data_IF_993715284480
#
_entry.id   IF_993715284480
#
_cell.length_a   1.000
_cell.length_b   1.000
_cell.length_c   1.000
_cell.angle_alpha   90.00
_cell.angle_beta   90.00
_cell.angle_gamma   90.00
#
_symmetry.space_group_name_H-M   'P 1'
#
loop_
_entity.id
_entity.type
_entity.pdbx_description
1 polymer ?
#
# COMPACT_ATOMS: atom_id res chain seq x y z
N UNK A 1 10.49 -36.66 16.99
CA UNK A 1 10.21 -36.41 18.59
C UNK A 1 11.50 -36.02 19.31
N UNK A 2 13.19 -37.04 19.06
CA UNK A 2 14.02 -37.15 19.61
C UNK A 2 14.59 -35.22 19.66
N UNK A 3 14.79 -34.58 18.39
CA UNK A 3 15.05 -33.49 18.24
C UNK A 3 14.01 -32.48 19.32
N UNK A 4 13.15 -32.52 19.36
CA UNK A 4 11.96 -31.63 19.84
C UNK A 4 12.27 -31.58 21.33
N UNK A 5 12.70 -32.79 21.98
CA UNK A 5 12.65 -32.66 22.90
C UNK A 5 14.52 -32.14 23.68
N UNK A 6 15.40 -32.31 22.85
CA UNK A 6 16.39 -31.97 23.31
C UNK A 6 16.60 -30.31 23.15
N UNK A 7 15.46 -29.51 22.25
CA UNK A 7 15.17 -28.31 22.26
C UNK A 7 14.53 -27.60 23.71
N UNK A 8 13.44 -28.91 24.26
CA UNK A 8 13.24 -28.34 25.66
C UNK A 8 14.10 -28.25 26.92
N UNK A 9 15.35 -29.57 26.90
CA UNK A 9 16.12 -29.48 27.61
C UNK A 9 17.22 -28.25 27.65
N UNK A 10 17.36 -27.46 26.52
CA UNK A 10 18.13 -26.23 26.34
C UNK A 10 17.87 -25.65 26.99
N UNK A 11 16.35 -25.15 26.78
CA UNK A 11 15.69 -24.21 27.23
C UNK A 11 15.55 -24.27 28.90
N UNK A 12 15.62 -25.01 29.66
CA UNK A 12 15.44 -25.39 31.12
C UNK A 12 17.17 -24.87 31.74
N UNK A 13 17.70 -24.96 30.86
CA UNK A 13 19.41 -24.42 31.87
C UNK A 13 19.92 -23.22 31.08
N UNK A 14 19.00 -22.50 30.63
CA UNK A 14 19.11 -21.27 30.63
C UNK A 14 18.34 -20.48 31.46
N UNK A 15 18.84 -20.17 32.58
CA UNK A 15 18.31 -19.15 34.01
C UNK A 15 19.84 -17.96 33.49
N UNK A 16 19.74 -16.99 32.67
CA UNK A 16 19.75 -15.89 32.50
C UNK A 16 19.23 -14.99 33.19
N UNK A 17 20.21 -14.19 33.87
CA UNK A 17 19.88 -13.60 34.66
C UNK A 17 19.61 -12.00 33.85
N UNK A 18 19.49 -12.09 32.43
CA UNK A 18 19.16 -11.17 31.47
C UNK A 18 18.08 -11.75 30.91
N UNK A 19 16.48 -11.04 30.67
CA UNK A 19 15.97 -11.77 30.10
C UNK A 19 16.17 -11.14 28.33
N UNK A 20 17.18 -10.02 28.10
CA UNK A 20 17.27 -9.76 26.75
C UNK A 20 17.95 -10.93 26.06
N UNK A 21 19.05 -11.45 26.68
CA UNK A 21 19.77 -12.86 26.53
C UNK A 21 18.96 -14.06 25.87
N UNK A 22 17.89 -14.32 26.78
CA UNK A 22 16.89 -15.89 26.25
C UNK A 22 16.07 -14.90 25.61
N UNK A 23 15.36 -13.61 24.61
CA UNK A 23 14.90 -13.16 23.65
C UNK A 23 15.83 -13.21 22.33
N UNK A 24 16.90 -13.21 22.71
CA UNK A 24 18.02 -13.04 22.01
C UNK A 24 18.17 -14.35 21.46
N UNK A 25 18.69 -15.39 22.53
CA UNK A 25 18.85 -17.14 21.88
C UNK A 25 17.68 -17.72 21.23
N UNK A 26 16.28 -17.51 21.59
CA UNK A 26 15.21 -17.55 21.16
C UNK A 26 15.25 -17.45 19.71
N UNK A 27 15.53 -16.00 19.80
CA UNK A 27 14.93 -15.26 17.85
C UNK A 27 16.19 -16.17 17.31
N UNK A 28 17.38 -16.88 17.51
CA UNK A 28 18.46 -17.48 16.83
C UNK A 28 18.02 -18.60 16.49
N UNK A 29 17.33 -19.37 17.56
CA UNK A 29 16.50 -20.82 17.75
C UNK A 29 15.44 -20.64 16.32
N UNK A 30 14.51 -20.15 16.54
CA UNK A 30 13.58 -19.45 15.76
C UNK A 30 14.34 -19.49 14.33
N UNK A 31 15.16 -18.65 13.86
CA UNK A 31 15.61 -18.20 12.52
C UNK A 31 16.18 -19.35 12.12
N UNK A 32 16.81 -20.77 12.88
CA UNK A 32 17.44 -21.70 12.41
C UNK A 32 16.39 -22.87 12.65
N UNK A 33 15.02 -22.81 12.74
CA UNK A 33 14.00 -23.99 12.53
C UNK A 33 12.75 -23.19 11.31
N UNK A 34 13.65 -23.26 10.02
CA UNK A 34 12.16 -23.25 8.87
C UNK A 34 11.37 -24.28 8.94
N UNK A 35 9.94 -23.91 9.01
CA UNK A 35 9.23 -24.29 8.74
C UNK A 35 8.43 -24.59 10.11
N UNK A 36 8.33 -24.14 11.24
CA UNK A 36 7.16 -23.97 12.13
C UNK A 36 6.16 -22.97 12.09
N UNK A 37 4.77 -23.87 11.66
CA UNK A 37 3.86 -22.97 11.82
C UNK A 37 3.19 -22.74 13.65
N UNK A 38 3.41 -21.30 13.86
CA UNK A 38 3.00 -21.63 15.04
C UNK A 38 1.23 -20.94 14.95
N UNK A 39 0.34 -21.91 15.68
CA UNK A 39 -0.58 -21.62 15.82
C UNK A 39 -0.98 -20.91 17.35
N UNK A 40 -0.14 -21.61 18.04
CA UNK A 40 -0.17 -20.29 19.84
C UNK A 40 1.42 -20.27 19.66
N UNK A 41 1.02 -19.07 20.65
CA UNK A 41 2.69 -18.77 21.57
C UNK A 41 2.21 -18.91 22.85
N UNK A 42 3.06 -19.54 23.61
CA UNK A 42 2.79 -18.97 25.46
C UNK A 42 4.15 -18.54 25.87
N UNK A 43 3.81 -17.67 26.52
CA UNK A 43 5.01 -17.32 27.17
C UNK A 43 4.86 -18.02 28.54
N UNK A 44 5.76 -19.33 28.98
CA UNK A 44 5.88 -19.50 30.39
C UNK A 44 6.64 -18.59 31.40
N UNK A 45 6.92 -17.65 31.49
CA UNK A 45 7.15 -16.39 32.39
C UNK A 45 6.44 -15.43 32.51
N UNK A 46 6.01 -15.09 33.41
CA UNK A 46 5.27 -14.03 33.98
C UNK A 46 5.84 -12.63 33.21
N UNK A 47 5.40 -12.15 32.69
CA UNK A 47 5.68 -10.77 31.79
C UNK A 47 5.79 -9.74 32.91
N UNK A 48 6.37 -8.84 33.29
CA UNK A 48 6.94 -7.46 34.36
C UNK A 48 7.05 -5.79 34.09
N UNK A 49 6.89 -6.04 32.68
CA UNK A 49 6.91 -4.76 32.30
C UNK A 49 6.04 -4.95 30.17
N UNK A 50 5.97 -3.45 29.95
CA UNK A 50 5.18 -3.10 28.74
C UNK A 50 6.00 -3.46 27.98
N UNK A 51 7.33 -3.65 27.46
CA UNK A 51 8.27 -3.50 26.45
C UNK A 51 8.70 -5.08 26.30
N UNK A 52 8.36 -6.11 27.23
CA UNK A 52 8.51 -7.18 27.04
C UNK A 52 7.26 -7.58 26.43
N UNK A 53 6.34 -7.38 26.61
CA UNK A 53 4.28 -7.64 25.87
C UNK A 53 4.37 -6.80 24.96
N UNK A 54 5.25 -5.61 24.71
CA UNK A 54 5.03 -5.02 23.24
C UNK A 54 5.94 -6.28 22.39
N UNK A 55 7.02 -6.81 22.95
CA UNK A 55 7.98 -7.55 22.05
C UNK A 55 7.32 -8.76 21.45
N UNK A 56 6.59 -9.52 22.72
CA UNK A 56 5.89 -10.91 22.59
C UNK A 56 4.42 -10.48 21.30
N UNK A 57 3.54 -9.40 21.81
CA UNK A 57 2.48 -9.14 20.65
C UNK A 57 3.08 -8.93 19.26
N UNK A 58 4.31 -7.83 18.81
CA UNK A 58 4.57 -7.89 18.06
C UNK A 58 5.73 -8.92 17.37
N UNK A 59 6.27 -10.19 17.88
CA UNK A 59 6.42 -11.34 17.54
C UNK A 59 5.11 -12.07 17.50
N UNK A 60 4.13 -12.01 18.11
CA UNK A 60 3.15 -13.16 17.53
C UNK A 60 2.11 -12.51 16.28
N UNK A 61 2.08 -11.43 15.93
CA UNK A 61 1.95 -10.79 14.77
C UNK A 61 2.57 -11.01 13.54
N UNK A 62 3.83 -10.65 13.75
CA UNK A 62 4.74 -10.96 12.70
C UNK A 62 5.07 -12.69 12.25
N UNK A 63 4.63 -13.42 13.10
CA UNK A 63 4.89 -14.49 12.86
C UNK A 63 3.16 -15.52 12.52
N UNK A 64 2.29 -14.56 12.37
CA UNK A 64 0.75 -14.91 12.41
C UNK A 64 0.09 -15.97 13.27
N UNK A 65 0.80 -15.54 14.86
CA UNK A 65 -0.23 -16.60 15.43
C UNK A 65 -1.62 -16.31 15.25
N UNK A 66 -2.36 -17.46 15.69
CA UNK A 66 -3.45 -17.61 16.03
C UNK A 66 -3.59 -17.09 17.62
N UNK A 67 -3.47 -17.38 18.98
CA UNK A 67 -3.34 -16.73 19.81
C UNK A 67 -1.78 -16.49 20.45
N UNK A 68 -2.00 -15.47 21.73
CA UNK A 68 -0.88 -15.47 22.48
C UNK A 68 -1.52 -15.59 24.06
N UNK A 69 -0.61 -16.53 24.51
CA UNK A 69 -1.01 -16.55 26.01
C UNK A 69 -0.22 -15.82 27.15
N UNK A 70 -0.62 -15.07 28.07
CA UNK A 70 0.53 -14.60 29.02
C UNK A 70 0.03 -14.29 30.34
N UNK A 71 1.10 -14.57 31.49
CA UNK A 71 0.72 -14.04 32.45
C UNK A 71 1.57 -12.70 32.60
N UNK A 72 0.61 -11.75 33.03
CA UNK A 72 1.60 -10.49 33.56
C UNK A 72 1.16 -10.68 34.44
N UNK A 73 2.33 -9.95 35.99
CA UNK A 73 2.24 -9.32 36.89
C UNK A 73 2.06 -7.74 36.82
N UNK A 74 1.53 -7.06 38.01
CA UNK A 74 1.44 -5.42 38.14
C UNK A 74 0.53 -5.26 36.91
N UNK A 75 -0.31 -5.56 36.37
CA UNK A 75 -1.10 -5.39 35.54
C UNK A 75 -1.70 -4.21 35.63
N UNK A 76 -1.85 -3.01 34.60
CA UNK A 76 -2.61 -2.09 34.34
C UNK A 76 -2.98 -1.96 32.80
N UNK A 77 -4.36 -2.53 32.92
CA UNK A 77 -4.84 -1.84 31.53
C UNK A 77 -4.75 -0.72 30.84
N UNK A 78 -4.82 0.30 31.45
CA UNK A 78 -3.72 1.74 30.92
C UNK A 78 -2.36 1.73 30.29
N UNK A 79 -1.46 0.79 30.62
CA UNK A 79 -0.57 0.28 30.17
C UNK A 79 -0.01 -0.66 29.17
N UNK A 80 -1.20 -1.88 29.36
CA UNK A 80 -1.32 -2.89 28.62
C UNK A 80 -2.55 -2.36 27.33
N UNK A 81 -2.43 -1.78 26.70
CA UNK A 81 -3.80 -1.32 25.58
C UNK A 81 -3.00 -1.95 24.50
N UNK A 82 -3.75 -2.97 23.96
CA UNK A 82 -4.13 -3.69 22.66
C UNK A 82 -4.53 -2.77 21.51
N UNK A 83 -4.89 -1.78 21.77
CA UNK A 83 -5.50 -0.58 20.73
C UNK A 83 -3.94 -0.26 19.93
N UNK A 84 -2.79 -0.22 20.30
CA UNK A 84 -1.71 0.28 19.97
C UNK A 84 -1.15 -0.70 19.03
N UNK A 85 -1.72 -1.99 18.64
CA UNK A 85 -1.30 -3.23 17.57
C UNK A 85 -2.21 -3.63 16.71
N UNK A 86 -3.65 -2.48 17.06
CA UNK A 86 -4.52 -2.53 15.87
C UNK A 86 -4.53 -2.11 14.51
N UNK A 87 -4.37 -2.29 13.74
CA UNK A 87 -4.18 -1.72 12.18
C UNK A 87 -5.61 -2.13 11.36
N UNK A 88 -5.63 -1.92 10.05
CA UNK A 88 -6.74 -2.38 9.39
C UNK A 88 -6.21 -3.93 9.08
N UNK A 89 -5.18 -4.30 9.16
CA UNK A 89 -4.78 -5.71 8.47
C UNK A 89 -4.83 -6.85 9.60
N UNK A 90 -4.68 -5.99 11.04
CA UNK A 90 -4.59 -7.19 12.25
C UNK A 90 -5.74 -6.72 12.77
N UNK A 91 -6.43 -7.72 13.31
CA UNK A 91 -8.11 -7.60 14.45
C UNK A 91 -7.28 -8.51 15.68
N UNK A 92 -7.26 -7.58 16.37
CA UNK A 92 -6.68 -8.28 18.09
C UNK A 92 -7.65 -8.42 18.80
N UNK A 93 -8.73 -9.61 19.46
CA UNK A 93 -9.55 -9.57 20.56
C UNK A 93 -8.73 -10.31 22.09
N UNK A 94 -8.98 -9.75 23.22
CA UNK A 94 -8.42 -10.00 24.21
C UNK A 94 -9.46 -10.75 25.35
N UNK A 95 -9.39 -12.37 25.67
CA UNK A 95 -9.95 -13.14 26.98
C UNK A 95 -8.89 -12.91 27.95
N UNK A 96 -9.53 -13.01 29.53
CA UNK A 96 -8.56 -13.50 30.53
C UNK A 96 -9.23 -13.10 32.12
N UNK A 97 -8.55 -12.91 33.23
CA UNK A 97 -9.24 -13.12 34.23
C UNK A 97 -7.57 -12.25 35.48
N UNK A 98 -8.16 -11.38 35.85
CA UNK A 98 -7.53 -10.71 36.87
C UNK A 98 -7.39 -10.91 38.03
N UNK A 99 -6.46 -11.29 38.86
CA UNK A 99 -6.94 -11.49 40.25
C UNK A 99 -5.60 -10.53 41.26
N UNK A 100 -5.83 -9.79 42.07
CA UNK A 100 -4.79 -8.49 42.31
C UNK A 100 -4.40 -7.99 41.03
N UNK A 101 -3.31 -8.15 41.14
CA UNK A 101 -1.99 -7.31 40.13
C UNK A 101 -1.58 -8.56 39.03
N UNK A 102 -2.25 -10.12 39.15
CA UNK A 102 -2.05 -10.58 37.60
C UNK A 102 -3.07 -10.86 36.88
N UNK A 103 -2.79 -10.98 35.90
CA UNK A 103 -3.15 -10.83 34.97
C UNK A 103 -2.65 -12.19 34.21
N UNK A 104 -3.89 -13.14 33.67
CA UNK A 104 -3.96 -14.29 33.14
C UNK A 104 -4.49 -13.83 31.29
N UNK A 105 -4.26 -13.55 30.15
CA UNK A 105 -4.35 -13.42 28.95
C UNK A 105 -4.51 -13.67 28.06
N UNK A 106 -5.31 -14.19 27.19
CA UNK A 106 -5.20 -15.16 25.58
C UNK A 106 -5.40 -14.19 25.05
N UNK A 107 -4.48 -13.21 24.05
CA UNK A 107 -4.96 -12.15 22.64
C UNK A 107 -5.48 -13.73 21.39
N UNK A 108 -5.94 -12.92 20.55
CA UNK A 108 -6.68 -13.97 19.80
C UNK A 108 -6.56 -12.69 17.84
N UNK A 109 -5.87 -13.18 17.44
CA UNK A 109 -5.23 -12.25 16.13
C UNK A 109 -5.87 -12.93 14.86
N UNK A 110 -6.35 -12.06 14.26
CA UNK A 110 -7.40 -12.18 12.64
C UNK A 110 -6.57 -11.27 11.91
N UNK A 111 -6.12 -12.17 10.58
CA UNK A 111 -5.07 -11.52 9.63
C UNK A 111 -6.03 -11.19 8.65
N UNK A 112 -5.68 -9.87 7.61
CA UNK A 112 -6.43 -9.52 6.86
C UNK A 112 -5.91 -10.33 5.82
N UNK A 113 -6.46 -10.84 4.28
CA UNK A 113 -5.29 -10.93 3.64
C UNK A 113 -4.53 -10.43 2.87
N UNK A 114 -4.28 -9.36 2.75
CA UNK A 114 -3.69 -8.17 2.30
C UNK A 114 -2.15 -8.11 3.22
N UNK A 115 -2.34 -8.36 4.66
CA UNK A 115 -1.56 -8.69 5.27
C UNK A 115 -0.64 -9.74 5.25
N UNK A 116 -1.12 -11.08 5.32
CA UNK A 116 -0.87 -12.19 4.86
C UNK A 116 -0.46 -12.77 3.69
N UNK A 117 -1.09 -11.78 2.54
CA UNK A 117 -0.19 -11.97 1.09
C UNK A 117 1.35 -11.28 1.43
N UNK A 118 1.17 -9.74 1.95
CA UNK A 118 2.73 -8.88 2.28
C UNK A 118 3.21 -10.18 3.19
N UNK A 119 3.40 -10.24 4.39
CA UNK A 119 4.05 -11.59 4.89
C UNK A 119 4.29 -12.60 4.09
N UNK A 120 4.12 -12.90 3.13
CA UNK A 120 4.28 -14.38 2.36
C UNK A 120 5.29 -13.96 1.56
N UNK A 121 5.34 -12.65 0.72
CA UNK A 121 6.56 -11.94 0.44
C UNK A 121 7.79 -12.02 1.06
N UNK A 122 7.45 -11.23 2.33
CA UNK A 122 8.47 -10.87 3.24
C UNK A 122 9.17 -12.29 3.53
N UNK A 123 8.69 -12.98 3.74
CA UNK A 123 9.14 -14.09 4.50
C UNK A 123 9.38 -15.23 3.34
N UNK A 124 9.12 -15.25 2.14
CA UNK A 124 9.12 -16.26 1.24
C UNK A 124 7.93 -17.42 1.95
N UNK A 125 7.19 -17.35 2.56
CA UNK A 125 6.66 -18.70 2.96
C UNK A 125 5.56 -18.65 2.53
N UNK A 126 4.37 -19.28 1.67
CA UNK A 126 3.27 -18.68 1.30
C UNK A 126 2.13 -19.78 2.43
N UNK A 127 2.51 -20.40 3.29
CA UNK A 127 1.78 -21.59 4.47
C UNK A 127 0.66 -21.18 4.51
N UNK A 128 0.61 -19.43 5.00
CA UNK A 128 -0.84 -19.28 5.71
C UNK A 128 -1.61 -18.27 4.54
N UNK A 129 -1.60 -18.38 3.33
CA UNK A 129 -2.36 -18.39 2.50
C UNK A 129 -3.40 -19.46 2.20
N UNK A 130 -4.58 -19.24 1.85
CA UNK A 130 -5.61 -19.93 1.73
C UNK A 130 -5.87 -20.19 0.33
N UNK A 131 -6.40 -20.76 -0.63
CA UNK A 131 -6.29 -21.54 -2.06
C UNK A 131 -6.55 -20.21 -2.52
N UNK A 132 -7.08 -19.06 -2.45
CA UNK A 132 -7.47 -18.22 -3.16
C UNK A 132 -6.52 -17.27 -3.04
N UNK A 133 -5.93 -16.90 -1.94
CA UNK A 133 -5.19 -15.64 -1.83
C UNK A 133 -3.84 -16.40 -2.68
N UNK A 134 -3.73 -17.49 -2.31
CA UNK A 134 -2.44 -18.45 -2.84
C UNK A 134 -2.77 -17.68 -4.98
N UNK A 135 -3.60 -18.47 -5.52
CA UNK A 135 -3.94 -18.03 -6.74
C UNK A 135 -3.57 -16.44 -7.05
N UNK A 136 -4.26 -15.57 -6.43
CA UNK A 136 -3.59 -14.44 -6.55
C UNK A 136 -2.26 -14.23 -6.27
N UNK A 137 -1.72 -14.22 -5.63
CA UNK A 137 -0.53 -14.17 -4.82
C UNK A 137 0.38 -14.29 -6.15
N UNK A 138 0.26 -15.99 -7.28
CA UNK A 138 1.04 -16.34 -8.03
C UNK A 138 0.89 -15.14 -9.16
N UNK A 139 -0.70 -15.02 -9.19
CA UNK A 139 -0.94 -13.83 -10.71
C UNK A 139 -0.10 -12.50 -10.58
N UNK A 140 0.28 -11.71 -9.16
CA UNK A 140 0.89 -11.04 -9.07
C UNK A 140 2.44 -10.94 -8.98
N UNK A 141 3.00 -12.21 -8.76
CA UNK A 141 5.00 -12.66 -9.19
C UNK A 141 4.40 -12.76 -10.56
N UNK A 142 3.38 -13.14 -11.53
CA UNK A 142 4.04 -13.31 -12.43
C UNK A 142 3.69 -12.21 -13.53
N UNK A 143 2.58 -10.80 -12.72
CA UNK A 143 2.95 -9.07 -13.46
C UNK A 143 3.95 -8.78 -13.15
N UNK A 144 4.66 -9.23 -11.89
CA UNK A 144 5.94 -8.43 -11.40
C UNK A 144 6.77 -8.95 -12.16
N UNK A 145 7.16 -10.28 -12.68
CA UNK A 145 8.17 -10.64 -13.23
C UNK A 145 7.90 -9.92 -14.79
N UNK A 146 7.03 -9.83 -15.36
CA UNK A 146 6.45 -9.45 -16.70
C UNK A 146 6.80 -7.90 -16.59
N UNK A 147 7.06 -6.93 -15.60
CA UNK A 147 7.67 -5.64 -15.57
C UNK A 147 8.60 -5.70 -15.23
N UNK A 148 9.54 -6.39 -14.40
CA UNK A 148 10.82 -6.20 -14.48
C UNK A 148 11.61 -6.46 -15.61
N UNK A 149 10.63 -7.41 -16.51
CA UNK A 149 11.74 -8.15 -17.76
C UNK A 149 11.32 -7.11 -18.69
N UNK A 150 10.41 -6.06 -18.77
CA UNK A 150 10.20 -5.12 -19.90
C UNK A 150 10.86 -3.74 -19.41
N UNK A 151 11.12 -3.47 -17.83
CA UNK A 151 11.78 -2.31 -17.31
C UNK A 151 12.42 -1.95 -16.07
N UNK A 152 13.79 -1.69 -16.48
CA UNK A 152 14.70 -1.57 -15.57
C UNK A 152 15.25 -0.27 -14.14
N UNK A 153 14.48 0.84 -15.01
CA UNK A 153 14.54 1.82 -14.28
C UNK A 153 13.00 1.79 -12.92
N UNK A 154 13.41 2.25 -11.86
CA UNK A 154 12.77 2.18 -10.87
C UNK A 154 11.17 2.94 -10.96
N UNK A 155 11.65 3.99 -11.98
CA UNK A 155 10.09 4.83 -12.52
C UNK A 155 9.46 4.10 -13.65
N UNK A 156 10.37 3.67 -14.58
CA UNK A 156 9.37 3.15 -15.39
C UNK A 156 8.25 1.87 -14.63
N UNK A 157 9.17 1.15 -13.78
CA UNK A 157 8.28 -0.02 -13.13
C UNK A 157 7.48 0.20 -12.38
N UNK A 158 7.47 1.56 -11.67
CA UNK A 158 6.58 2.10 -10.89
C UNK A 158 4.99 2.75 -12.12
N UNK A 159 5.39 3.40 -13.09
CA UNK A 159 4.21 3.80 -13.88
C UNK A 159 3.77 2.62 -14.28
N UNK A 160 4.56 1.28 -15.15
CA UNK A 160 3.80 0.77 -15.53
C UNK A 160 3.46 -0.04 -14.33
N UNK A 161 3.43 -0.31 -13.22
CA UNK A 161 2.05 -0.98 -12.08
C UNK A 161 1.22 0.21 -12.04
N UNK A 162 1.10 1.36 -11.83
CA UNK A 162 0.09 2.42 -12.03
C UNK A 162 -0.85 2.26 -12.63
N UNK A 163 -0.37 2.21 -14.63
CA UNK A 163 -1.17 2.13 -15.58
C UNK A 163 -1.79 0.59 -15.03
N UNK A 164 -1.24 -0.37 -15.27
CA UNK A 164 -1.69 -1.83 -14.71
C UNK A 164 -2.70 -2.25 -13.97
N UNK A 165 -3.07 -0.93 -12.73
CA UNK A 165 -3.92 -1.01 -11.89
C UNK A 165 -4.85 -0.06 -12.10
N UNK A 166 -5.04 1.07 -12.93
CA UNK A 166 -6.07 2.03 -13.28
C UNK A 166 -6.40 1.50 -14.88
N UNK A 167 -5.53 0.99 -15.74
CA UNK A 167 -6.46 0.39 -16.69
C UNK A 167 -7.30 -0.95 -16.95
N UNK A 168 -6.92 -1.59 -15.52
CA UNK A 168 -7.25 -3.33 -15.11
C UNK A 168 -8.73 -3.13 -14.48
N UNK A 169 -8.56 -2.61 -13.55
CA UNK A 169 -9.76 -2.70 -12.29
C UNK A 169 -10.31 -0.82 -12.30
N UNK A 170 -11.61 -1.28 -11.61
CA UNK A 170 -12.30 -0.23 -11.52
C UNK A 170 -12.94 0.43 -10.01
N UNK A 171 -12.55 1.87 -9.52
CA UNK A 171 -13.25 1.73 -8.88
C UNK A 171 -14.95 1.80 -8.17
N UNK A 172 -15.24 0.69 -7.59
CA UNK A 172 -16.61 0.47 -6.74
C UNK A 172 -16.18 -0.68 -5.48
N UNK A 173 -17.38 -0.69 -5.42
CA UNK A 173 -19.05 -0.73 -5.78
C UNK A 173 -19.74 0.65 -5.38
N UNK A 174 -19.75 1.66 -6.83
CA UNK A 174 -20.51 2.80 -5.79
C UNK A 174 -21.90 2.52 -5.85
N UNK A 175 -22.88 1.76 -5.81
CA UNK A 175 -23.59 1.39 -5.72
C UNK A 175 -24.29 0.94 -4.10
N UNK A 176 -23.25 0.58 -3.74
CA UNK A 176 -23.33 0.84 -1.86
C UNK A 176 -23.07 2.00 -0.80
N UNK A 177 -23.87 2.03 0.16
CA UNK A 177 -23.39 2.84 0.98
C UNK A 177 -22.00 2.49 2.08
N UNK A 178 -21.80 0.86 2.07
CA UNK A 178 -20.51 0.79 2.71
C UNK A 178 -20.64 -0.25 1.75
N UNK A 179 -18.91 -0.62 0.99
CA UNK A 179 -18.22 -1.23 0.42
C UNK A 179 -17.81 -2.47 1.33
N UNK A 180 -18.35 -4.07 0.68
CA UNK A 180 -18.39 -5.34 1.38
C UNK A 180 -16.72 -5.43 2.05
N UNK A 181 -16.33 -6.22 2.80
CA UNK A 181 -14.45 -6.25 3.15
C UNK A 181 -14.06 -6.74 2.03
N UNK A 182 -14.68 -7.47 1.10
CA UNK A 182 -13.78 -7.66 0.38
C UNK A 182 -13.23 -6.85 -1.00
N UNK A 183 -13.83 -5.84 -0.87
CA UNK A 183 -13.64 -4.73 -2.20
C UNK A 183 -12.44 -3.99 -1.26
N UNK A 184 -12.08 -4.19 0.13
CA UNK A 184 -10.81 -3.72 0.43
C UNK A 184 -9.50 -4.43 0.21
N UNK A 185 -9.60 -5.63 -0.44
CA UNK A 185 -8.96 -6.49 -0.80
C UNK A 185 -8.25 -6.55 -1.47
N UNK A 186 -6.78 -7.28 -1.63
CA UNK A 186 -6.49 -7.14 -3.26
C UNK A 186 -6.95 -8.77 -3.60
N UNK A 187 -7.25 -9.65 -2.79
CA UNK A 187 -7.56 -10.76 -3.58
C UNK A 187 -9.49 -10.09 -4.24
N UNK A 188 -9.90 -9.04 -3.61
CA UNK A 188 -11.44 -8.60 -4.57
C UNK A 188 -11.24 -7.79 -5.81
N UNK A 189 -10.17 -6.66 -5.84
CA UNK A 189 -9.60 -6.54 -6.97
C UNK A 189 -9.14 -7.18 -7.74
N UNK A 190 -8.59 -7.85 -7.77
CA UNK A 190 -7.36 -8.99 -8.46
C UNK A 190 -8.57 -9.94 -9.27
N UNK A 191 -9.72 -10.37 -8.43
CA UNK A 191 -10.61 -11.66 -8.92
C UNK A 191 -12.18 -10.68 -9.05
N UNK A 192 -12.52 -9.57 -8.72
CA UNK A 192 -13.83 -9.24 -9.06
C UNK A 192 -13.46 -7.98 -10.11
N UNK A 193 -12.32 -7.56 -10.11
CA UNK A 193 -11.89 -6.47 -10.97
C UNK A 193 -12.43 -5.05 -10.43
N UNK A 194 -13.02 -5.05 -9.23
CA UNK A 194 -12.97 -3.84 -8.75
C UNK A 194 -13.14 -3.56 -6.94
N UNK A 195 -12.71 -2.79 -7.03
CA UNK A 195 -12.34 -2.18 -5.55
C UNK A 195 -12.15 -1.33 -5.14
N UNK A 196 -12.00 -0.70 -3.74
CA UNK A 196 -11.90 0.74 -2.92
C UNK A 196 -10.19 1.30 -2.71
N UNK A 197 -9.96 2.31 -2.72
CA UNK A 197 -8.73 2.85 -2.58
C UNK A 197 -7.60 2.30 -1.19
N UNK A 198 -8.49 0.98 -0.04
CA UNK A 198 -7.94 0.14 0.37
C UNK A 198 -6.95 -1.00 -0.77
N UNK A 199 -7.92 -1.34 -1.47
CA UNK A 199 -7.49 -2.61 -2.38
C UNK A 199 -6.48 -1.70 -3.51
N UNK A 200 -6.64 -0.72 -3.77
CA UNK A 200 -5.36 -0.08 -4.71
C UNK A 200 -4.43 0.05 -4.43
N UNK A 201 -4.26 0.68 -2.81
CA UNK A 201 -3.25 0.86 -2.41
C UNK A 201 -2.18 -0.19 -2.11
N UNK A 202 -2.76 -1.31 -1.17
CA UNK A 202 -2.42 -2.90 -0.60
C UNK A 202 -1.86 -3.42 -2.15
N UNK A 203 -2.74 -3.24 -3.54
CA UNK A 203 -2.17 -3.80 -4.96
C UNK A 203 -1.56 -3.28 -5.41
N UNK A 204 -0.80 -1.53 -5.39
CA UNK A 204 0.32 -0.95 -5.84
C UNK A 204 1.45 -1.48 -4.77
N UNK A 205 1.60 -1.48 -3.19
CA UNK A 205 2.29 -1.59 -2.08
C UNK A 205 2.62 -3.03 -2.40
N UNK A 206 2.10 -4.10 -3.25
CA UNK A 206 2.44 -5.85 -2.75
C UNK A 206 3.45 -5.66 -3.95
N UNK A 207 2.83 -5.10 -5.34
CA UNK A 207 2.98 -5.38 -6.89
C UNK A 207 4.79 -4.38 -6.76
N UNK A 208 4.80 -3.25 -6.28
CA UNK A 208 5.87 -2.13 -5.93
C UNK A 208 7.09 -2.95 -5.64
N UNK A 209 6.86 -3.61 -4.45
CA UNK A 209 7.78 -4.76 -3.28
C UNK A 209 8.58 -5.80 -4.54
N UNK A 210 7.63 -6.62 -4.93
CA UNK A 210 8.32 -7.75 -5.87
C UNK A 210 8.65 -6.93 -7.25
N UNK A 211 8.37 -6.16 -7.47
CA UNK A 211 9.07 -5.00 -8.72
C UNK A 211 10.55 -4.89 -7.71
N UNK A 212 11.27 -5.22 -6.58
CA UNK A 212 11.92 -4.24 -5.85
C UNK A 212 11.89 -2.65 -5.63
N UNK A 213 10.80 -2.22 -5.25
CA UNK A 213 10.86 -0.93 -5.04
C UNK A 213 10.64 -0.50 -3.74
N UNK A 214 10.88 0.74 -2.86
CA UNK A 214 10.50 0.71 -1.76
C UNK A 214 9.29 1.30 -1.65
N UNK A 215 8.17 0.99 -1.69
CA UNK A 215 7.10 1.38 -0.76
C UNK A 215 6.42 1.37 0.15
N UNK A 216 5.33 2.35 0.60
CA UNK A 216 4.78 1.89 1.55
C UNK A 216 3.40 2.81 1.19
N UNK A 217 2.30 1.92 2.23
CA UNK A 217 0.93 2.24 2.40
C UNK A 217 1.03 3.68 3.16
N UNK A 218 0.22 4.30 3.10
CA UNK A 218 -0.06 5.44 3.95
C UNK A 218 -1.54 5.63 4.30
N UNK A 219 -2.25 5.72 4.93
CA UNK A 219 -3.59 6.32 5.71
C UNK A 219 -3.73 7.31 6.50
N UNK A 220 -5.16 8.53 5.68
CA UNK A 220 -5.32 9.30 5.96
C UNK A 220 -6.54 9.81 5.70
N UNK A 221 -7.40 11.13 5.32
CA UNK A 221 -8.13 11.23 4.50
C UNK A 221 -7.96 12.24 3.42
N UNK A 222 -9.13 11.81 2.02
CA UNK A 222 -8.86 12.70 1.15
C UNK A 222 -10.39 13.42 1.49
N UNK A 223 -10.67 14.36 1.21
CA UNK A 223 -11.35 15.79 1.22
C UNK A 223 -12.04 14.89 2.40
N UNK A 224 -12.06 14.76 3.75
CA UNK A 224 -12.82 14.14 5.20
C UNK A 224 -13.10 13.01 5.12
N UNK A 225 -12.92 12.34 3.55
CA UNK A 225 -13.43 11.30 3.89
C UNK A 225 -12.04 10.02 3.90
N UNK A 226 -12.52 8.92 5.16
CA UNK A 226 -10.80 8.12 5.13
C UNK A 226 -10.69 7.54 3.82
N UNK A 227 -9.30 7.09 3.92
CA UNK A 227 -8.18 7.29 2.78
C UNK A 227 -7.51 6.74 2.76
N UNK A 228 -6.58 5.49 1.92
CA UNK A 228 -5.45 5.17 1.61
C UNK A 228 -4.60 5.21 0.56
N UNK A 229 -3.40 5.44 0.30
CA UNK A 229 -2.97 5.58 -1.00
C UNK A 229 -0.97 5.25 -0.80
N UNK A 230 -0.25 5.78 -1.10
CA UNK A 230 1.18 5.14 -0.88
C UNK A 230 2.28 6.31 -0.86
N UNK A 231 2.95 5.74 -0.71
CA UNK A 231 4.88 6.55 -0.61
C UNK A 231 5.80 5.42 -1.20
N UNK A 232 6.29 6.11 -2.38
CA UNK A 232 7.45 5.68 -3.05
C UNK A 232 9.00 6.03 -2.80
N UNK A 233 9.51 5.48 -2.60
CA UNK A 233 11.11 5.89 -2.70
C UNK A 233 11.83 5.67 -3.64
N UNK A 234 11.96 6.45 -4.89
CA UNK A 234 12.88 6.71 -6.40
C UNK A 234 14.56 7.86 -6.15
N UNK A 235 15.33 7.04 -6.09
CA UNK A 235 16.37 7.87 -6.41
C UNK A 235 17.33 8.41 -4.74
N UNK A 236 16.90 7.97 -3.76
CA UNK A 236 16.86 8.09 -2.35
C UNK A 236 15.86 9.64 -1.93
N UNK A 237 14.67 9.78 -2.77
CA UNK A 237 13.66 10.95 -2.36
C UNK A 237 12.48 10.12 -2.85
N UNK A 238 11.26 10.82 -1.91
CA UNK A 238 9.76 10.46 -1.52
C UNK A 238 9.30 10.78 -2.24
N UNK A 239 7.91 10.24 -2.59
CA UNK A 239 6.81 10.83 -3.73
C UNK A 239 5.67 10.15 -2.93
N UNK A 240 4.54 10.85 -3.01
CA UNK A 240 3.14 10.12 -3.11
C UNK A 240 2.43 10.07 -4.18
N UNK A 241 1.87 8.55 -4.15
CA UNK A 241 1.06 7.94 -5.04
C UNK A 241 0.00 7.75 -4.79
N UNK A 242 -1.54 8.28 -5.34
CA UNK A 242 -2.71 7.77 -5.11
C UNK A 242 -3.17 7.44 -6.13
N UNK A 243 -3.08 6.01 -6.84
CA UNK A 243 -3.75 4.95 -7.79
C UNK A 243 -4.84 5.12 -8.04
N UNK A 244 -5.88 5.32 -6.46
CA UNK A 244 -7.41 5.29 -6.64
C UNK A 244 -7.61 6.44 -7.31
N UNK A 245 -7.14 7.94 -6.67
CA UNK A 245 -7.24 9.15 -7.23
C UNK A 245 -6.76 9.12 -8.69
N UNK A 246 -6.18 8.75 -9.13
CA UNK A 246 -5.78 8.35 -11.25
C UNK A 246 -7.02 7.60 -11.94
N UNK A 247 -7.35 6.67 -11.40
CA UNK A 247 -8.49 5.89 -11.61
C UNK A 247 -9.71 6.71 -12.06
N UNK A 248 -10.45 6.89 -13.37
CA UNK A 248 -11.80 7.85 -13.31
C UNK A 248 -12.80 7.12 -13.31
N UNK A 249 -13.61 7.81 -12.67
CA UNK A 249 -15.34 7.59 -11.82
C UNK A 249 -15.91 8.21 -13.21
N UNK A 250 -16.61 8.21 -14.04
CA UNK A 250 -17.00 6.83 -14.00
C UNK A 250 -15.97 5.88 -14.84
N UNK A 251 -15.38 4.78 -14.59
CA UNK A 251 -14.35 4.41 -15.91
C UNK A 251 -14.93 3.98 -17.14
N UNK A 252 -13.94 4.32 -17.60
CA UNK A 252 -14.21 4.30 -19.32
C UNK A 252 -13.18 3.10 -20.00
N UNK A 253 -12.72 2.86 -19.03
CA UNK A 253 -11.23 1.61 -19.65
C UNK A 253 -10.02 2.12 -20.14
N UNK A 254 -9.73 3.50 -20.53
CA UNK A 254 -8.36 3.36 -21.35
C UNK A 254 -7.97 4.95 -21.18
N UNK A 255 -8.34 5.73 -20.01
CA UNK A 255 -8.19 6.99 -19.54
C UNK A 255 -7.21 7.08 -18.65
N UNK A 256 -5.58 7.69 -19.16
CA UNK A 256 -4.84 7.76 -18.06
C UNK A 256 -4.69 8.69 -17.66
N UNK A 257 -4.98 9.14 -16.31
CA UNK A 257 -4.46 10.61 -15.32
C UNK A 257 -3.36 10.05 -14.96
N UNK A 258 -2.37 11.37 -14.18
CA UNK A 258 -1.43 11.19 -13.37
C UNK A 258 -1.42 12.54 -12.17
N UNK A 259 -2.33 12.63 -12.46
CA UNK A 259 -2.98 13.71 -11.23
C UNK A 259 -2.10 14.16 -9.67
N UNK A 260 -2.30 12.21 -9.93
CA UNK A 260 -1.89 11.77 -8.07
C UNK A 260 -0.71 10.98 -8.34
N UNK A 261 0.37 11.20 -9.33
CA UNK A 261 1.66 10.52 -9.46
C UNK A 261 2.76 11.39 -8.98
N UNK A 262 3.34 10.75 -8.25
CA UNK A 262 4.61 11.21 -7.47
C UNK A 262 4.62 12.89 -7.18
N UNK A 263 4.24 13.07 -6.30
CA UNK A 263 3.75 14.29 -5.68
C UNK A 263 4.13 14.80 -4.26
N UNK A 264 4.65 16.19 -4.32
CA UNK A 264 5.14 16.26 -2.58
C UNK A 264 4.03 16.25 -1.96
N UNK A 265 4.55 16.53 -0.33
CA UNK A 265 3.27 17.27 0.33
C UNK A 265 2.70 17.99 0.30
N UNK A 266 3.52 19.08 -0.38
CA UNK A 266 2.49 20.29 -0.24
C UNK A 266 1.22 20.04 -1.63
N UNK A 267 1.85 19.12 -2.74
CA UNK A 267 0.41 19.12 -3.80
C UNK A 267 -0.50 18.13 -3.18
N UNK A 268 0.18 17.15 -2.40
CA UNK A 268 -1.11 16.02 -2.04
C UNK A 268 -2.05 16.65 -0.95
N UNK A 269 -1.63 17.39 -0.28
CA UNK A 269 -2.33 17.97 0.75
C UNK A 269 -3.62 19.11 0.38
N UNK A 270 -3.59 19.38 -0.56
CA UNK A 270 -4.80 20.00 -1.16
C UNK A 270 -5.70 19.53 -1.16
N UNK A 271 -5.59 17.87 -1.38
CA UNK A 271 -6.72 17.38 -0.67
C UNK A 271 -7.11 16.16 0.34
N UNK A 272 -5.59 15.75 0.67
CA UNK A 272 -5.55 14.79 1.11
C UNK A 272 -4.38 15.57 2.60
N UNK A 273 -5.02 14.69 3.93
CA UNK A 273 -4.49 14.98 4.59
C UNK A 273 -4.50 13.29 6.06
N UNK A 274 -2.77 13.67 6.55
CA UNK A 274 -2.33 12.44 7.20
C UNK A 274 -1.52 13.04 8.55
N UNK A 275 -1.27 12.18 9.17
CA UNK A 275 0.29 11.98 10.30
C UNK A 275 1.32 12.45 9.97
N UNK A 276 1.86 13.40 9.61
CA UNK A 276 2.85 13.40 8.68
C UNK A 276 4.25 13.04 9.54
N UNK A 277 3.62 12.82 11.33
CA UNK A 277 4.87 12.37 11.60
C UNK A 277 5.54 10.98 11.70
N UNK A 278 4.64 10.40 11.15
CA UNK A 278 4.92 8.74 10.84
C UNK A 278 5.18 9.06 9.67
N UNK A 279 5.80 9.62 8.81
CA UNK A 279 6.16 9.31 7.40
C UNK A 279 7.14 10.25 6.91
N UNK A 280 7.98 9.62 5.81
CA UNK A 280 9.17 10.80 5.16
C UNK A 280 8.08 11.76 4.92
N UNK A 281 9.42 12.88 4.66
CA UNK A 281 8.80 14.54 3.97
C UNK A 281 8.85 13.96 2.45
N UNK A 282 8.04 14.49 1.68
CA UNK A 282 7.72 14.15 -0.01
C UNK A 282 7.80 15.54 -0.50
N UNK A 283 9.17 16.22 -0.80
CA UNK A 283 9.80 17.21 -1.42
C UNK A 283 10.03 17.50 -2.70
N UNK A 284 10.13 16.45 -3.24
CA UNK A 284 10.82 16.32 -4.76
C UNK A 284 10.13 16.39 -5.29
N UNK A 285 10.46 17.03 -6.73
CA UNK A 285 9.56 16.62 -7.84
C UNK A 285 9.89 16.48 -9.43
N UNK A 286 10.97 15.88 -9.36
CA UNK A 286 11.72 15.24 -10.14
C UNK A 286 10.94 14.00 -11.18
N UNK A 287 10.08 13.52 -10.45
CA UNK A 287 9.61 12.29 -10.84
C UNK A 287 8.37 12.52 -10.62
N UNK A 288 7.64 13.35 -10.60
CA UNK A 288 6.03 14.16 -11.09
C UNK A 288 6.06 13.74 -12.49
N UNK A 289 5.10 13.10 -12.66
CA UNK A 289 4.65 12.92 -14.32
C UNK A 289 4.77 14.10 -15.22
N UNK A 290 3.97 14.58 -14.99
CA UNK A 290 4.05 15.95 -16.03
C UNK A 290 5.02 16.68 -15.99
N UNK A 291 6.41 16.74 -14.96
CA UNK A 291 7.35 17.49 -15.14
C UNK A 291 8.15 17.07 -15.69
N UNK A 292 8.14 15.65 -15.30
CA UNK A 292 9.31 14.53 -15.59
C UNK A 292 9.45 14.26 -17.31
N UNK A 293 8.01 14.32 -18.35
CA UNK A 293 7.87 14.07 -19.40
C UNK A 293 7.93 16.03 -20.00
N UNK A 294 8.38 16.39 -19.41
CA UNK A 294 7.95 18.64 -20.08
C UNK A 294 6.36 18.65 -20.69
N UNK A 295 5.77 17.84 -19.80
CA UNK A 295 4.27 18.06 -20.55
C UNK A 295 3.33 18.83 -19.55
N UNK A 296 4.01 20.01 -19.08
CA UNK A 296 3.36 20.97 -17.96
C UNK A 296 3.38 22.10 -19.33
N UNK A 297 2.28 22.99 -19.02
CA UNK A 297 1.73 24.24 -20.11
C UNK A 297 1.78 25.26 -18.84
N UNK A 298 2.45 26.62 -18.49
CA UNK A 298 2.08 27.71 -18.06
C UNK A 298 1.53 28.78 -18.97
N UNK A 299 1.12 28.53 -20.54
CA UNK A 299 0.40 29.30 -21.46
C UNK A 299 0.20 28.79 -22.95
N UNK A 300 -0.57 29.49 -23.25
CA UNK A 300 -1.05 28.94 -24.48
C UNK A 300 -0.19 28.30 -25.38
N UNK A 301 1.48 28.95 -25.38
CA UNK A 301 2.42 28.54 -26.47
C UNK A 301 2.78 27.17 -25.84
N UNK A 302 3.39 26.85 -24.67
CA UNK A 302 3.74 25.83 -24.25
C UNK A 302 2.49 24.45 -24.76
N UNK A 303 1.26 24.98 -24.20
CA UNK A 303 0.25 23.84 -24.27
C UNK A 303 0.07 23.71 -26.02
N UNK A 304 0.28 24.56 -27.27
CA UNK A 304 0.42 24.37 -28.14
C UNK A 304 1.09 23.09 -28.62
N UNK A 305 3.16 23.50 -27.78
CA UNK A 305 3.99 22.73 -28.49
C UNK A 305 3.82 21.62 -27.71
N UNK A 306 3.63 20.96 -26.95
CA UNK A 306 2.98 20.12 -25.85
C UNK A 306 2.30 19.11 -26.82
N UNK A 307 0.88 19.81 -27.23
CA UNK A 307 0.18 19.17 -28.29
C UNK A 307 0.58 18.76 -29.83
N UNK A 308 1.54 19.70 -30.39
CA UNK A 308 2.26 19.85 -31.99
C UNK A 308 3.28 18.58 -31.86
N UNK A 309 3.97 18.24 -30.68
CA UNK A 309 4.64 17.58 -30.55
C UNK A 309 4.52 15.98 -30.29
N UNK A 310 3.60 16.01 -29.52
CA UNK A 310 2.43 14.88 -29.48
C UNK A 310 1.95 14.19 -31.42
N UNK A 311 1.39 15.09 -31.63
CA UNK A 311 0.80 14.78 -32.68
C UNK A 311 1.84 14.49 -34.13
N UNK A 312 3.04 15.02 -33.96
CA UNK A 312 4.32 15.04 -34.84
C UNK A 312 4.54 13.52 -34.90
N UNK A 313 4.60 13.21 -33.24
CA UNK A 313 4.86 11.53 -33.09
C UNK A 313 4.33 10.40 -33.27
N UNK A 314 3.10 10.91 -34.37
CA UNK A 314 1.45 9.73 -34.35
C UNK A 314 0.99 9.41 -32.99
N UNK A 315 1.02 10.26 -31.70
CA UNK A 315 0.39 9.70 -30.77
C UNK A 315 -1.63 10.10 -30.71
N UNK A 316 -2.23 9.66 -30.54
CA UNK A 316 -3.89 9.41 -30.29
C UNK A 316 -3.76 9.97 -28.90
N UNK A 317 -3.05 9.56 -28.33
CA UNK A 317 -3.57 10.36 -26.85
C UNK A 317 -2.67 11.31 -25.89
N UNK A 318 -3.17 12.95 -26.11
CA UNK A 318 -1.91 13.20 -25.33
C UNK A 318 -2.69 14.07 -23.96
N UNK A 319 -1.43 13.70 -22.45
CA UNK A 319 -1.94 13.64 -21.39
C UNK A 319 -0.97 15.61 -21.34
N UNK A 320 -1.18 16.40 -20.48
CA UNK A 320 -0.85 17.48 -20.18
C UNK A 320 -0.95 17.94 -18.83
N UNK A 321 -0.75 18.80 -18.10
CA UNK A 321 -0.97 19.70 -16.45
C UNK A 321 -0.73 20.87 -17.60
N UNK A 322 -1.64 22.04 -16.84
CA UNK A 322 -1.63 23.68 -16.68
C UNK A 322 -1.34 23.92 -15.57
N UNK A 323 -0.41 24.58 -15.25
CA UNK A 323 0.21 25.49 -13.81
C UNK A 323 -0.34 26.66 -14.08
N UNK A 324 -0.62 27.71 -13.86
CA UNK A 324 -0.62 29.25 -13.38
C UNK A 324 -1.22 29.60 -14.94
N UNK A 325 -1.97 28.75 -15.49
CA UNK A 325 -2.30 29.10 -16.85
C UNK A 325 -3.80 28.20 -17.37
N UNK A 326 -5.06 28.77 -17.12
CA UNK A 326 -6.47 28.52 -16.81
C UNK A 326 -7.55 28.32 -18.20
N UNK A 327 -7.16 27.08 -18.54
CA UNK A 327 -8.45 26.56 -19.54
C UNK A 327 -9.74 26.77 -18.96
N UNK A 328 -10.87 27.47 -19.37
CA UNK A 328 -12.61 27.47 -18.50
C UNK A 328 -13.10 26.46 -19.11
N UNK A 329 -12.29 25.71 -20.65
CA UNK A 329 -13.50 25.09 -21.25
C UNK A 329 -12.76 24.11 -22.23
N UNK A 330 -13.50 23.18 -22.34
CA UNK A 330 -12.88 21.99 -23.56
C UNK A 330 -12.65 23.04 -24.73
N UNK A 331 -13.58 24.11 -25.25
CA UNK A 331 -12.93 24.48 -26.52
C UNK A 331 -11.96 25.35 -27.01
N UNK A 332 -11.15 25.77 -25.47
CA UNK A 332 -10.10 26.25 -25.27
C UNK A 332 -8.93 25.08 -26.14
N UNK A 333 -9.05 24.16 -25.48
CA UNK A 333 -7.89 23.01 -25.81
C UNK A 333 -8.43 22.43 -27.42
N UNK A 334 -9.97 22.57 -27.89
CA UNK A 334 -10.51 21.89 -29.15
C UNK A 334 -9.65 23.26 -30.58
N UNK A 335 -9.84 24.29 -29.81
CA UNK A 335 -9.13 25.09 -30.90
C UNK A 335 -7.91 25.01 -31.66
N UNK A 336 -6.74 24.34 -30.55
CA UNK A 336 -5.78 23.78 -30.89
C UNK A 336 -5.57 22.61 -32.09
N UNK A 337 -6.55 22.22 -32.33
CA UNK A 337 -6.66 20.86 -33.19
C UNK A 337 -7.92 21.53 -34.65
N UNK A 338 -7.72 22.28 -34.65
CA UNK A 338 -8.62 22.79 -36.09
C UNK A 338 -8.03 22.89 -36.99
N UNK A 339 -8.13 22.09 -38.41
CA UNK A 339 -8.07 21.78 -39.53
C UNK A 339 -6.62 21.29 -39.47
N UNK A 340 -6.69 20.06 -38.54
CA UNK A 340 -5.72 18.91 -38.48
C UNK A 340 -6.49 17.59 -38.75
N UNK A 341 -7.69 17.77 -38.93
CA UNK A 341 -8.25 16.46 -39.93
C UNK A 341 -8.89 15.38 -39.05
N UNK A 342 -8.86 15.75 -37.68
CA UNK A 342 -9.48 14.65 -36.64
C UNK A 342 -11.06 14.58 -36.56
N UNK A 343 -11.58 13.75 -36.50
CA UNK A 343 -13.03 13.42 -37.21
C UNK A 343 -14.25 13.70 -35.82
N UNK A 344 -12.84 13.17 -34.43
CA UNK A 344 -13.53 13.38 -33.42
C UNK A 344 -12.36 13.73 -32.01
N UNK A 345 -12.66 14.55 -31.03
CA UNK A 345 -11.60 14.97 -29.99
C UNK A 345 -12.33 14.81 -28.60
N UNK A 346 -11.81 13.77 -27.71
CA UNK A 346 -12.77 13.39 -26.37
C UNK A 346 -11.51 13.81 -25.64
N UNK A 347 -11.83 15.05 -24.73
CA UNK A 347 -11.30 15.75 -23.80
C UNK A 347 -11.54 15.54 -22.43
N UNK A 348 -10.72 14.69 -21.31
CA UNK A 348 -11.09 14.70 -19.81
C UNK A 348 -9.69 15.63 -19.03
N UNK A 349 -10.74 15.93 -18.11
CA UNK A 349 -9.47 16.59 -17.48
C UNK A 349 -10.53 17.74 -16.18
N UNK A 350 -9.65 18.25 -15.35
CA UNK A 350 -9.90 18.95 -14.26
C UNK A 350 -9.94 20.73 -14.64
N UNK A 351 -10.75 21.47 -14.84
CA UNK A 351 -10.71 23.40 -15.09
C UNK A 351 -10.39 23.49 -13.68
N UNK A 352 -8.98 23.92 -13.70
CA UNK A 352 -8.35 25.17 -12.37
C UNK A 352 -7.19 26.06 -12.43
N UNK A 353 -6.83 25.77 -11.95
CA UNK A 353 -5.47 26.70 -11.38
C UNK A 353 -4.51 26.06 -12.04
N UNK A 354 -4.33 23.90 -11.83
CA UNK A 354 -3.74 23.03 -11.92
C UNK A 354 -4.28 22.57 -12.22
N UNK A 355 -4.72 22.07 -13.85
CA UNK A 355 -5.21 21.07 -14.41
C UNK A 355 -4.74 20.12 -14.82
N UNK A 356 -4.85 19.17 -14.77
CA UNK A 356 -4.29 17.81 -15.30
C UNK A 356 -5.86 17.03 -16.56
N UNK A 357 -4.69 16.78 -18.09
CA UNK A 357 -5.65 16.46 -19.16
C UNK A 357 -5.47 15.34 -20.09
N UNK A 358 -6.88 14.93 -20.28
CA UNK A 358 -6.19 14.19 -21.11
C UNK A 358 -6.81 14.11 -22.54
N UNK A 359 -6.40 13.94 -23.94
CA UNK A 359 -6.94 14.26 -25.23
C UNK A 359 -6.76 13.04 -25.72
N UNK A 360 -7.50 12.49 -26.27
CA UNK A 360 -8.19 11.02 -27.58
C UNK A 360 -8.30 12.14 -28.35
N UNK A 361 -7.71 11.53 -29.91
CA UNK A 361 -8.15 11.86 -31.49
C UNK A 361 -8.06 11.05 -32.42
N UNK A 362 -9.44 11.07 -33.26
CA UNK A 362 -9.78 9.84 -34.25
C UNK A 362 -9.83 10.49 -35.18
#
# INVERSE_FOLDING_TARGET
>A
MKKILSIFLLCQNVFADNLGDAITAWKNLVSTVKGITYSAINSSLPIKDVEQWKALMNEAINNQADTLSVTIVNFDQNVYDITTFRSYDVAISAKGSVTGTIANITYSFSYHSNYRMTRAYETGSKDKLNVEELAVYDKLVTKAQEIKSQYTSDFDKEKAIHDYIVTTFKYGPLDVETPPLRAHTIVGLINDGEGVCEAYAQTFNILGKMCGLDVQCITGKMEGVSHMWNIIKLDGEYYHVDVTSDDPTPDDGNRLIYSNFNLTDEQISEKHTWDTSQFPKCTATKYNYYDYYGLVATNYSELQNIINSALSKGQKTITFETRNYILNSSNDIKSLFQGKGFSSIYITGDFGEVGAFSITVS
#
